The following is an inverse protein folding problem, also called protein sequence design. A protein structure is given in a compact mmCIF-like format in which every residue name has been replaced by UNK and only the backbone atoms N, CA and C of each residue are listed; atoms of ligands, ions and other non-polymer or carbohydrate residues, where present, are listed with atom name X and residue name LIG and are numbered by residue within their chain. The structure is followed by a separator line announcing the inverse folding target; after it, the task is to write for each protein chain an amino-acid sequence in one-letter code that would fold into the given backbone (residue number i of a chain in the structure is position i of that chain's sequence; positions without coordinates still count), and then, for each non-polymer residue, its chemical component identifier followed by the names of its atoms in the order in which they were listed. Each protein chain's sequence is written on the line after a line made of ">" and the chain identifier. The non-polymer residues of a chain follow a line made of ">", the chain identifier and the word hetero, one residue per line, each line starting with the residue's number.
data_IF_720831957137
#
_entry.id   IF_720831957137
#
_cell.length_a   1.000
_cell.length_b   1.000
_cell.length_c   1.000
_cell.angle_alpha   90.00
_cell.angle_beta   90.00
_cell.angle_gamma   90.00
#
_symmetry.space_group_name_H-M   'P 1'
#
loop_
_entity.id
_entity.type
_entity.pdbx_description
1 polymer ?
#
# COMPACT_ATOMS: atom_id res chain seq x y z
N UNK A 1 -3.83 12.28 19.66
CA UNK A 1 -3.74 11.77 18.70
C UNK A 1 -3.20 12.64 17.29
N UNK A 2 -2.00 11.95 16.68
CA UNK A 2 -1.44 12.56 15.59
C UNK A 2 -2.23 12.98 14.64
N UNK A 3 -3.39 12.27 14.10
CA UNK A 3 -4.75 12.41 12.76
C UNK A 3 -5.84 12.65 12.78
N UNK A 4 -5.86 13.07 14.27
CA UNK A 4 -7.04 13.59 14.21
C UNK A 4 -8.02 14.63 13.81
N UNK A 5 -9.37 14.33 13.53
CA UNK A 5 -10.36 14.81 12.18
C UNK A 5 -10.03 14.86 10.99
N UNK A 6 -8.72 14.05 10.47
CA UNK A 6 -7.93 13.78 9.13
C UNK A 6 -9.36 12.16 8.88
N UNK A 7 -9.30 12.20 7.25
CA UNK A 7 -10.25 11.52 6.70
C UNK A 7 -9.04 10.57 5.68
N UNK A 8 -8.51 9.64 5.65
CA UNK A 8 -7.90 8.36 5.32
C UNK A 8 -8.55 7.32 4.18
N UNK A 9 -8.27 7.62 3.31
CA UNK A 9 -8.70 6.58 2.51
C UNK A 9 -7.12 5.20 2.31
N UNK A 10 -7.53 4.15 2.16
CA UNK A 10 -6.77 2.68 2.42
C UNK A 10 -6.81 2.34 1.61
N UNK A 11 -6.68 1.92 0.36
CA UNK A 11 -6.81 0.97 -0.50
C UNK A 11 -5.86 -0.42 -0.31
N UNK A 12 -6.93 -1.68 -0.64
CA UNK A 12 -6.94 -3.07 -0.05
C UNK A 12 -6.67 -3.21 1.45
N UNK A 13 -7.77 -2.29 1.66
CA UNK A 13 -7.75 -2.30 3.07
C UNK A 13 -8.40 -3.34 3.88
N UNK A 14 -8.75 -4.08 3.78
CA UNK A 14 -10.10 -5.02 4.20
C UNK A 14 -8.85 -5.88 4.90
N UNK A 15 -7.53 -6.15 4.66
CA UNK A 15 -6.64 -7.41 4.88
C UNK A 15 -4.86 -6.87 5.64
N UNK A 16 -4.24 -7.68 5.83
CA UNK A 16 -3.12 -7.69 5.97
C UNK A 16 -2.53 -6.14 6.25
N UNK A 17 -1.33 -5.80 6.20
CA UNK A 17 -0.64 -4.37 6.19
C UNK A 17 -1.70 -2.96 6.10
N UNK A 18 -3.12 -3.24 4.87
CA UNK A 18 -3.86 -2.28 4.87
C UNK A 18 -4.75 -1.98 6.16
N UNK A 19 -5.29 -3.34 6.74
CA UNK A 19 -6.26 -3.30 7.69
C UNK A 19 -5.72 -2.76 9.41
N UNK A 20 -4.23 -3.04 8.77
CA UNK A 20 -3.50 -3.06 10.58
C UNK A 20 -3.20 -1.34 10.54
N UNK A 21 -3.24 -0.38 9.43
CA UNK A 21 -2.89 0.74 8.91
C UNK A 21 -4.45 1.67 8.92
N UNK A 22 -5.58 0.71 8.78
CA UNK A 22 -6.57 1.45 8.96
C UNK A 22 -6.85 1.01 10.96
N UNK A 23 -6.65 0.36 11.65
CA UNK A 23 -7.12 -0.12 12.76
C UNK A 23 -6.19 1.23 13.81
N UNK A 24 -5.07 1.45 13.56
CA UNK A 24 -4.09 2.53 13.66
C UNK A 24 -4.09 4.22 13.59
N UNK A 25 -5.06 4.06 12.50
CA UNK A 25 -5.30 5.54 12.06
C UNK A 25 -6.24 5.69 12.47
N UNK A 26 -6.93 4.80 12.68
CA UNK A 26 -8.38 5.09 14.03
C UNK A 26 -8.09 5.49 15.02
N UNK A 27 -7.30 4.56 15.57
CA UNK A 27 -6.53 4.79 16.80
C UNK A 27 -6.48 6.30 17.24
N UNK A 28 -5.71 6.85 15.92
CA UNK A 28 -4.63 7.95 15.73
C UNK A 28 -5.89 9.31 15.75
N UNK A 29 -7.16 9.02 15.74
CA UNK A 29 -8.39 9.51 15.18
C UNK A 29 -8.32 10.37 14.04
N UNK A 30 -7.95 9.54 13.34
CA UNK A 30 -8.53 9.58 11.45
C UNK A 30 -9.84 9.18 11.42
N UNK A 31 -10.79 9.53 10.59
CA UNK A 31 -12.23 8.75 10.48
C UNK A 31 -11.56 7.86 8.97
N UNK A 32 -11.30 6.63 9.27
CA UNK A 32 -10.94 5.78 8.02
C UNK A 32 -12.31 5.20 6.45
N UNK A 33 -11.49 5.39 5.66
CA UNK A 33 -12.21 4.72 4.55
C UNK A 33 -11.40 3.45 4.26
N UNK A 34 -11.73 2.40 4.04
CA UNK A 34 -11.52 1.03 3.94
C UNK A 34 -12.10 0.60 1.96
N UNK A 35 -11.10 0.87 1.35
CA UNK A 35 -11.17 0.70 0.10
C UNK A 35 -10.94 -0.72 -0.17
N UNK A 36 -12.20 -1.71 -0.68
CA UNK A 36 -10.81 -2.99 -0.84
C UNK A 36 -11.99 -3.56 -2.22
N UNK A 37 -12.21 -4.76 -2.57
CA UNK A 37 -12.90 -5.21 -3.63
C UNK A 37 -13.64 -6.46 -2.68
N UNK A 38 -12.95 -6.97 -1.45
CA UNK A 38 -13.57 -7.97 -0.40
C UNK A 38 -14.61 -6.90 -0.01
N UNK A 39 -15.72 -6.06 -0.30
CA UNK A 39 -16.74 -5.95 0.64
C UNK A 39 -17.01 -5.96 1.61
N UNK A 40 -17.22 -7.36 1.88
CA UNK A 40 -17.40 -8.14 3.31
C UNK A 40 -16.81 -8.23 4.55
N UNK A 41 -15.04 -8.13 3.96
CA UNK A 41 -14.51 -8.12 4.94
C UNK A 41 -14.15 -6.91 5.37
N UNK A 42 -14.21 -5.69 4.48
CA UNK A 42 -14.11 -4.37 4.28
C UNK A 42 -15.30 -4.30 5.51
N UNK A 43 -16.79 -4.28 5.19
CA UNK A 43 -17.75 -4.47 6.26
C UNK A 43 -17.73 -4.61 7.57
N UNK A 44 -16.83 -5.85 7.56
CA UNK A 44 -16.88 -6.39 9.28
C UNK A 44 -15.63 -5.37 10.02
N UNK A 45 -14.45 -5.13 9.20
CA UNK A 45 -13.79 -4.44 9.71
C UNK A 45 -14.00 -2.66 9.92
N UNK A 46 -14.99 -2.33 9.25
CA UNK A 46 -15.24 -0.90 9.24
C UNK A 46 -16.35 -0.92 10.59
N UNK A 47 -16.92 -1.79 10.87
CA UNK A 47 -17.87 -1.92 12.26
C UNK A 47 -17.19 -2.77 13.28
N UNK A 48 -16.25 -3.46 13.13
CA UNK A 48 -15.04 -3.25 14.67
C UNK A 48 -14.05 -2.28 14.72
N UNK A 49 -13.71 -1.65 13.86
CA UNK A 49 -12.93 -0.33 13.88
C UNK A 49 -13.55 0.82 15.02
N UNK A 50 -15.11 1.07 14.58
CA UNK A 50 -16.40 1.65 15.07
C UNK A 50 -15.55 3.37 14.44
N UNK A 51 -15.76 4.21 15.52
CA UNK A 51 -15.17 5.52 15.18
C UNK A 51 -15.71 6.43 13.78
N UNK A 52 -16.48 6.08 13.35
CA UNK A 52 -17.10 6.68 11.67
C UNK A 52 -16.16 5.85 10.44
N UNK A 53 -15.71 4.61 10.77
CA UNK A 53 -15.32 4.17 10.16
C UNK A 53 -15.74 3.77 8.34
N UNK A 54 -15.92 3.65 7.13
CA UNK A 54 -16.15 3.82 5.98
C UNK A 54 -15.68 2.30 5.26
N UNK A 55 -16.30 1.21 5.00
CA UNK A 55 -16.05 0.35 4.08
C UNK A 55 -16.64 0.80 2.52
N UNK A 56 -16.09 0.96 1.45
CA UNK A 56 -16.60 1.09 0.22
C UNK A 56 -15.83 0.23 -0.76
N UNK A 57 -16.70 -0.54 -2.14
CA UNK A 57 -16.01 -0.66 -2.78
C UNK A 57 -15.11 -0.91 -3.62
N UNK A 58 -13.68 -1.19 -3.82
CA UNK A 58 -12.71 -0.68 -4.92
C UNK A 58 -11.93 -1.89 -5.80
N UNK A 59 -12.13 -1.27 -7.15
CA UNK A 59 -11.45 -2.23 -7.90
C UNK A 59 -10.21 -1.14 -8.54
N UNK A 60 -8.93 -1.41 -8.34
CA UNK A 60 -8.05 -0.93 -8.31
C UNK A 60 -8.04 -0.56 -10.38
N UNK A 61 -8.30 -1.92 -10.53
CA UNK A 61 -8.33 -1.56 -12.57
C UNK A 61 -9.23 -0.48 -13.42
N UNK A 62 -9.95 -0.22 -12.41
CA UNK A 62 -11.62 0.18 -12.56
C UNK A 62 -11.63 1.64 -12.57
N UNK A 63 -11.33 2.81 -13.45
CA UNK A 63 -11.38 4.21 -13.90
C UNK A 63 -12.62 4.84 -13.04
N UNK A 64 -13.99 3.98 -12.85
CA UNK A 64 -15.13 4.70 -12.33
C UNK A 64 -15.15 4.23 -11.07
N UNK A 65 -14.18 2.90 -11.08
CA UNK A 65 -14.49 2.34 -9.21
C UNK A 65 -13.38 3.47 -8.60
N UNK A 66 -12.48 4.03 -9.36
CA UNK A 66 -11.46 4.97 -8.63
C UNK A 66 -12.27 6.68 -8.80
N UNK A 67 -12.74 6.90 -9.34
CA UNK A 67 -13.97 8.15 -9.49
C UNK A 67 -14.76 8.19 -8.44
N UNK A 68 -15.75 6.63 -7.95
CA UNK A 68 -16.60 6.83 -7.22
C UNK A 68 -16.24 6.61 -6.14
N UNK A 69 -14.87 6.04 -5.41
CA UNK A 69 -14.39 5.81 -4.29
C UNK A 69 -14.04 7.59 -3.83
N UNK A 70 -13.52 8.14 -4.76
CA UNK A 70 -12.91 9.79 -4.50
C UNK A 70 -14.83 10.22 -4.04
N UNK A 71 -15.56 10.66 -5.04
CA UNK A 71 -16.71 11.18 -4.73
C UNK A 71 -17.49 10.79 -3.76
N UNK A 72 -17.77 9.02 -3.25
CA UNK A 72 -18.48 8.77 -2.06
C UNK A 72 -17.51 9.16 -0.27
N UNK A 73 -16.20 9.16 -0.66
CA UNK A 73 -15.51 9.50 0.33
C UNK A 73 -16.22 10.91 0.44
N UNK A 74 -15.94 11.94 -0.46
CA UNK A 74 -16.29 13.43 0.00
C UNK A 74 -17.74 13.42 0.42
N UNK A 75 -18.47 12.74 -0.20
CA UNK A 75 -20.09 13.08 -0.03
C UNK A 75 -20.26 12.06 1.69
N UNK A 76 -19.40 11.08 2.23
CA UNK A 76 -19.86 10.35 3.46
C UNK A 76 -18.60 11.16 4.14
N UNK A 77 -17.48 11.81 4.34
CA UNK A 77 -16.72 11.97 5.04
C UNK A 77 -16.07 13.38 5.03
N UNK A 78 -16.94 14.23 4.14
CA UNK A 78 -16.53 15.45 3.85
C UNK A 78 -15.08 16.03 2.80
N UNK A 79 -14.29 15.10 2.79
CA UNK A 79 -13.35 15.43 1.94
C UNK A 79 -12.10 13.77 2.00
N UNK A 80 -10.74 14.71 1.39
CA UNK A 80 -9.15 13.69 1.76
C UNK A 80 -8.54 14.04 1.95
N UNK A 81 -7.48 13.87 3.08
CA UNK A 81 -6.81 14.04 3.90
C UNK A 81 -5.60 13.53 3.73
N UNK A 82 -5.42 12.18 3.71
CA UNK A 82 -4.93 10.81 3.69
C UNK A 82 -4.82 10.25 2.67
N UNK A 83 -4.20 9.47 1.50
CA UNK A 83 -4.51 8.57 0.79
C UNK A 83 -3.28 7.43 1.37
N UNK A 84 -3.75 5.92 1.50
CA UNK A 84 -2.66 4.96 1.29
C UNK A 84 -3.01 3.95 0.39
N UNK A 85 -2.08 4.28 -0.83
CA UNK A 85 -2.04 3.25 -1.77
C UNK A 85 -1.15 1.68 -1.62
N UNK A 86 -1.94 1.04 -1.06
CA UNK A 86 -1.88 -0.48 -0.61
C UNK A 86 -2.26 -1.13 -1.25
N UNK A 87 -3.45 -1.08 -1.83
CA UNK A 87 -3.59 -2.24 -2.78
C UNK A 87 -2.55 -2.89 -4.08
N UNK A 88 -2.42 -3.85 -3.91
CA UNK A 88 -1.45 -4.23 -4.92
C UNK A 88 -1.43 -6.29 -5.51
N UNK A 89 -0.74 -7.00 -5.88
CA UNK A 89 -0.93 -8.61 -6.57
C UNK A 89 0.24 -8.62 -6.50
N UNK A 90 0.43 -10.03 -6.51
CA UNK A 90 1.96 -10.18 -6.53
C UNK A 90 1.75 -11.39 -7.64
N UNK A 91 2.68 -11.81 -8.18
CA UNK A 91 3.16 -13.48 -9.10
C UNK A 91 4.22 -13.11 -9.10
N UNK A 92 5.02 -14.51 -9.81
CA UNK A 92 6.42 -15.10 -9.87
C UNK A 92 6.40 -16.27 -11.10
N UNK A 93 6.98 -16.15 -11.88
CA UNK A 93 7.84 -16.78 -12.42
C UNK A 93 9.36 -16.86 -12.86
N UNK A 94 9.89 -17.74 -13.53
CA UNK A 94 11.12 -17.75 -13.94
C UNK A 94 11.40 -16.77 -15.50
N UNK A 95 11.62 -15.79 -15.89
CA UNK A 95 11.98 -14.90 -16.64
C UNK A 95 11.56 -15.42 -18.45
N UNK A 96 11.73 -16.61 -18.30
CA UNK A 96 11.33 -17.75 -20.01
C UNK A 96 9.84 -17.56 -20.14
N UNK A 97 9.15 -17.81 -18.90
CA UNK A 97 8.26 -18.60 -18.51
C UNK A 97 7.29 -17.33 -18.26
N UNK A 98 7.24 -15.90 -18.12
CA UNK A 98 6.62 -15.00 -17.71
C UNK A 98 5.23 -14.54 -18.82
N UNK A 99 4.18 -14.88 -18.63
CA UNK A 99 3.14 -14.60 -19.33
C UNK A 99 2.67 -12.76 -19.16
N UNK A 100 2.61 -12.80 -20.86
CA UNK A 100 1.74 -11.12 -20.98
C UNK A 100 0.41 -11.01 -19.92
N UNK A 101 -0.44 -12.23 -19.83
CA UNK A 101 -1.35 -12.19 -18.78
C UNK A 101 -1.07 -11.63 -17.40
N UNK A 102 0.25 -12.49 -17.01
CA UNK A 102 0.56 -12.17 -15.22
C UNK A 102 1.29 -10.97 -15.67
N UNK A 103 2.05 -10.09 -16.45
CA UNK A 103 2.77 -8.75 -16.85
C UNK A 103 1.22 -7.84 -16.46
N UNK A 104 0.52 -7.98 -17.28
CA UNK A 104 -1.09 -7.46 -17.35
C UNK A 104 -1.09 -6.77 -16.15
N UNK A 105 -1.60 -7.98 -15.21
CA UNK A 105 -2.26 -8.08 -14.05
C UNK A 105 -1.31 -7.31 -13.12
N UNK A 106 -0.84 -7.58 -13.06
CA UNK A 106 0.89 -6.63 -12.21
C UNK A 106 0.60 -5.74 -11.80
N UNK A 107 0.89 -4.99 -13.40
CA UNK A 107 0.95 -3.71 -13.71
C UNK A 107 0.02 -2.68 -13.78
N UNK A 108 -1.44 -3.65 -14.26
CA UNK A 108 -2.67 -3.09 -13.84
C UNK A 108 -3.23 -3.00 -12.49
N UNK A 109 -2.36 -3.17 -11.73
CA UNK A 109 -3.12 -3.39 -10.39
C UNK A 109 -1.91 -2.48 -9.55
N UNK A 110 -0.54 -2.46 -9.68
CA UNK A 110 0.71 -2.13 -9.10
C UNK A 110 1.03 -0.94 -9.28
N UNK A 111 0.84 -0.63 -10.53
CA UNK A 111 1.38 0.45 -10.77
C UNK A 111 -0.24 1.71 -11.71
N UNK A 112 -0.74 1.00 -12.62
CA UNK A 112 -1.41 1.62 -13.26
C UNK A 112 -3.03 2.24 -12.32
N UNK A 113 -3.29 1.36 -11.82
CA UNK A 113 -4.14 1.31 -10.50
C UNK A 113 -3.44 2.67 -9.47
N UNK A 114 -3.07 1.97 -8.78
CA UNK A 114 -2.42 3.10 -8.36
C UNK A 114 -1.67 4.50 -8.37
N UNK A 115 -1.08 4.70 -9.74
CA UNK A 115 -1.28 5.90 -10.28
C UNK A 115 -2.50 6.95 -10.11
N UNK A 116 -3.29 6.36 -10.75
CA UNK A 116 -4.63 6.85 -11.03
C UNK A 116 -5.48 7.16 -10.13
N UNK A 117 -5.25 6.13 -8.89
CA UNK A 117 -6.01 6.60 -7.53
C UNK A 117 -5.55 7.95 -7.08
N UNK A 118 -4.09 7.85 -7.00
CA UNK A 118 -3.11 8.97 -6.34
C UNK A 118 -3.43 10.23 -7.10
N UNK A 119 -4.18 10.28 -8.89
CA UNK A 119 -4.04 11.25 -9.08
C UNK A 119 -5.62 11.88 -8.78
N UNK A 120 -6.53 10.75 -8.79
CA UNK A 120 -7.88 11.11 -8.31
C UNK A 120 -8.00 11.95 -7.33
N UNK A 121 -7.25 11.09 -6.38
CA UNK A 121 -7.17 11.66 -4.66
C UNK A 121 -6.45 13.07 -4.96
N UNK A 122 -5.30 13.06 -5.20
CA UNK A 122 -4.27 14.42 -5.59
C UNK A 122 -5.50 15.70 -6.32
N UNK A 123 -6.05 15.49 -7.30
CA UNK A 123 -7.33 16.20 -7.44
C UNK A 123 -7.89 16.90 -6.54
N UNK A 124 -8.24 16.23 -5.84
CA UNK A 124 -9.37 16.30 -4.62
C UNK A 124 -8.77 17.05 -3.53
N UNK A 125 -7.32 17.01 -3.39
CA UNK A 125 -6.80 17.66 -2.24
C UNK A 125 -6.73 19.00 -2.70
N UNK A 126 -6.30 19.34 -4.42
CA UNK A 126 -6.18 20.42 -4.41
C UNK A 126 -7.02 21.39 -4.43
N UNK A 127 -8.13 20.36 -5.04
CA UNK A 127 -9.30 21.39 -4.99
C UNK A 127 -10.14 21.69 -3.46
N UNK A 128 -9.94 21.08 -2.49
CA UNK A 128 -9.84 21.25 -0.94
C UNK A 128 -9.16 22.83 -0.77
N UNK A 129 -7.64 22.85 -1.30
CA UNK A 129 -6.77 23.77 -0.75
C UNK A 129 -6.04 23.38 0.56
N UNK A 130 -6.06 22.50 1.36
CA UNK A 130 -5.93 22.19 2.63
C UNK A 130 -4.63 21.64 2.54
N UNK A 131 -4.05 20.96 1.12
CA UNK A 131 -2.75 20.15 1.36
C UNK A 131 -3.35 18.33 1.73
N UNK A 132 -2.54 17.75 1.71
CA UNK A 132 -2.82 16.34 2.13
C UNK A 132 -1.26 15.67 2.21
N UNK A 133 -1.73 14.33 2.20
CA UNK A 133 -0.66 13.03 2.36
C UNK A 133 -0.79 12.26 1.88
N UNK A 134 0.24 11.27 0.83
CA UNK A 134 -0.07 10.26 0.27
C UNK A 134 1.19 8.90 0.37
N UNK A 135 0.87 8.08 0.33
CA UNK A 135 1.71 7.01 0.97
C UNK A 135 1.76 5.70 0.06
N UNK A 136 2.48 5.75 -0.32
CA UNK A 136 2.40 4.40 -1.89
C UNK A 136 3.26 3.39 -1.32
N UNK A 137 2.68 2.14 -1.09
CA UNK A 137 3.32 0.83 -0.69
C UNK A 137 3.59 0.29 -1.87
N UNK A 138 5.30 0.66 -1.52
CA UNK A 138 6.80 -0.50 -2.54
C UNK A 138 6.64 -1.62 -2.08
N UNK A 139 7.82 -1.92 -1.90
CA UNK A 139 8.39 -2.99 -1.29
C UNK A 139 9.91 -3.05 -1.68
N UNK A 140 10.80 -4.14 -0.68
CA UNK A 140 12.24 -4.28 -0.82
C UNK A 140 12.42 -4.51 -2.09
N UNK A 141 11.47 -5.39 -2.79
CA UNK A 141 11.55 -5.77 -4.16
C UNK A 141 11.55 -4.93 -5.21
N UNK A 142 11.30 -3.53 -5.06
CA UNK A 142 11.36 -2.17 -5.83
C UNK A 142 12.59 -1.61 -5.66
N UNK A 143 13.96 -2.23 -4.88
CA UNK A 143 15.02 -1.39 -4.37
C UNK A 143 16.27 -2.36 -5.34
N UNK A 144 15.43 -3.63 -5.45
CA UNK A 144 16.80 -5.25 -6.21
C UNK A 144 15.75 -5.83 -6.85
N UNK A 145 16.60 -6.17 -7.73
CA UNK A 145 16.19 -7.14 -8.33
C UNK A 145 16.19 -9.18 -7.80
N UNK A 146 14.65 -9.90 -8.03
CA UNK A 146 14.88 -11.02 -7.26
C UNK A 146 14.71 -12.02 -8.36
N UNK A 147 15.43 -12.88 -8.36
CA UNK A 147 15.30 -14.17 -9.52
C UNK A 147 13.54 -14.52 -8.69
N UNK A 148 13.08 -14.93 -10.27
CA UNK A 148 11.29 -15.20 -10.40
C UNK A 148 10.12 -14.32 -10.31
N UNK A 149 10.90 -13.30 -9.63
CA UNK A 149 10.36 -12.19 -9.13
C UNK A 149 10.37 -10.75 -9.85
N UNK A 150 10.34 -10.87 -11.48
CA UNK A 150 11.06 -10.22 -12.14
C UNK A 150 10.07 -8.57 -12.39
N UNK A 151 8.54 -9.52 -12.54
CA UNK A 151 7.15 -8.39 -12.87
C UNK A 151 7.03 -7.93 -11.90
N UNK A 152 7.09 -8.89 -10.38
CA UNK A 152 6.41 -7.97 -9.37
C UNK A 152 7.59 -6.44 -8.97
N UNK A 153 8.67 -6.77 -9.16
CA UNK A 153 10.49 -5.99 -8.73
C UNK A 153 10.05 -4.84 -9.11
N UNK A 154 10.00 -5.10 -10.77
CA UNK A 154 9.86 -4.04 -12.14
C UNK A 154 8.45 -2.47 -11.47
N UNK A 155 7.73 -3.73 -11.20
CA UNK A 155 6.37 -2.62 -10.63
C UNK A 155 6.17 -1.95 -9.46
N UNK A 156 7.46 -2.39 -8.24
CA UNK A 156 7.48 -1.89 -7.17
C UNK A 156 8.55 -0.57 -7.33
N UNK A 157 9.80 -1.13 -8.09
CA UNK A 157 10.81 0.20 -8.88
C UNK A 157 10.08 0.99 -9.57
N UNK A 158 8.65 1.27 -10.09
CA UNK A 158 7.69 2.07 -10.48
C UNK A 158 7.37 2.81 -9.67
N UNK A 159 6.57 2.33 -8.27
CA UNK A 159 6.04 2.69 -7.52
C UNK A 159 7.10 3.85 -6.81
N UNK A 160 8.11 3.63 -6.84
CA UNK A 160 9.08 4.34 -6.10
C UNK A 160 9.59 5.90 -6.95
N UNK A 161 9.63 5.40 -8.21
CA UNK A 161 10.02 6.37 -9.09
C UNK A 161 8.67 7.14 -9.31
N UNK A 162 7.43 6.88 -9.65
CA UNK A 162 5.88 7.32 -9.27
C UNK A 162 5.74 8.27 -8.22
N UNK A 163 6.39 7.89 -7.12
CA UNK A 163 6.55 8.89 -5.89
C UNK A 163 7.35 9.85 -5.87
N UNK A 164 8.61 9.52 -6.21
CA UNK A 164 9.84 11.14 -6.61
C UNK A 164 8.66 11.76 -7.56
N UNK A 165 8.76 11.29 -8.18
CA UNK A 165 7.82 12.24 -9.27
C UNK A 165 6.82 13.25 -8.99
N UNK A 166 5.93 12.25 -8.46
CA UNK A 166 4.43 12.98 -7.64
C UNK A 166 5.16 13.97 -6.73
N UNK A 167 5.96 13.54 -6.01
CA UNK A 167 6.50 14.25 -4.68
C UNK A 167 6.88 16.03 -4.79
N UNK A 168 7.61 15.30 -6.14
CA UNK A 168 7.93 17.05 -6.68
C UNK A 168 7.01 17.62 -7.37
N UNK A 169 6.10 17.01 -8.01
CA UNK A 169 5.29 17.73 -8.40
C UNK A 169 3.50 18.55 -7.90
N UNK A 170 3.87 17.95 -7.04
CA UNK A 170 2.35 18.01 -6.19
C UNK A 170 2.37 18.90 -4.46
N UNK A 171 3.83 19.25 -4.44
CA UNK A 171 4.51 19.76 -2.97
C UNK A 171 3.77 21.05 -2.99
N UNK A 172 4.18 21.55 -4.47
CA UNK A 172 3.13 23.26 -4.65
C UNK A 172 1.96 23.51 -4.24
N UNK A 173 1.39 22.45 -3.73
CA UNK A 173 -0.10 22.13 -3.44
C UNK A 173 -0.35 21.91 -1.68
N UNK A 174 1.04 21.93 -1.44
CA UNK A 174 1.47 21.16 0.08
C UNK A 174 0.59 19.84 0.04
N UNK A 175 1.09 18.76 -0.68
CA UNK A 175 0.18 17.49 -0.99
C UNK A 175 1.75 16.56 -0.60
N UNK A 176 2.51 16.32 0.36
CA UNK A 176 3.65 15.48 0.28
C UNK A 176 3.43 13.95 -0.10
N UNK A 177 3.72 13.30 -1.20
CA UNK A 177 3.71 12.09 -1.58
C UNK A 177 5.10 11.35 -0.97
N UNK A 178 4.85 10.26 -0.37
CA UNK A 178 6.19 9.64 0.03
C UNK A 178 5.85 8.03 -0.31
N UNK A 179 7.10 7.50 0.09
CA UNK A 179 6.38 5.81 0.25
C UNK A 179 7.04 5.15 1.63
N UNK A 180 6.36 3.81 1.39
CA UNK A 180 6.70 2.57 1.78
C UNK A 180 7.10 1.62 1.38
N UNK A 181 8.68 1.08 2.00
CA UNK A 181 9.37 -0.11 1.25
C UNK A 181 9.12 -0.86 2.33
N UNK A 182 8.23 -2.22 2.21
CA UNK A 182 7.99 -3.36 3.22
C UNK A 182 9.58 -4.62 2.78
N UNK A 183 10.25 -4.76 4.18
CA UNK A 183 10.52 -6.28 3.97
C UNK A 183 9.36 -7.51 3.70
N UNK A 184 9.77 -8.60 4.04
CA UNK A 184 8.72 -9.72 4.27
C UNK A 184 8.36 -9.49 5.13
N UNK A 185 6.50 -9.78 5.21
CA UNK A 185 5.94 -9.40 6.15
C UNK A 185 4.88 -10.28 6.42
N UNK A 186 4.42 -11.09 7.30
CA UNK A 186 3.53 -12.06 7.08
C UNK A 186 2.44 -11.57 7.09
N UNK A 187 1.35 -12.34 6.12
CA UNK A 187 0.17 -12.37 5.81
C UNK A 187 -0.76 -13.26 4.82
N UNK A 188 -1.61 -13.26 4.69
CA UNK A 188 -2.30 -14.18 4.04
C UNK A 188 -1.93 -14.33 2.78
N UNK A 189 -1.22 -13.12 1.74
CA UNK A 189 -0.15 -12.88 0.45
C UNK A 189 0.50 -13.96 1.05
N UNK A 190 1.32 -14.39 1.90
CA UNK A 190 2.42 -15.19 2.11
C UNK A 190 2.43 -16.61 1.59
N UNK A 191 1.15 -16.99 1.90
CA UNK A 191 0.65 -18.69 1.82
C UNK A 191 0.90 -18.76 0.14
N UNK A 192 0.13 -17.76 -0.55
CA UNK A 192 0.21 -17.65 -2.10
C UNK A 192 1.82 -17.89 -2.77
N UNK A 193 2.28 -16.89 -1.89
CA UNK A 193 4.04 -16.73 -2.21
C UNK A 193 4.42 -17.94 -2.20
N UNK A 194 4.47 -18.29 -0.74
CA UNK A 194 5.18 -19.60 -0.58
C UNK A 194 4.95 -20.60 -1.48
N UNK A 195 3.73 -20.86 -1.69
CA UNK A 195 3.13 -22.04 -2.82
C UNK A 195 3.72 -22.07 -4.01
N UNK A 196 3.75 -20.97 -4.78
CA UNK A 196 4.70 -20.45 -5.87
C UNK A 196 6.15 -20.75 -5.80
N UNK A 197 7.01 -19.81 -4.78
CA UNK A 197 8.13 -20.75 -4.57
C UNK A 197 8.79 -21.80 -4.72
N UNK A 198 7.83 -22.98 -3.55
CA UNK A 198 7.42 -24.25 -3.19
C UNK A 198 7.53 -24.84 -4.60
N UNK A 199 6.81 -24.64 -5.96
CA UNK A 199 6.57 -24.60 -6.81
C UNK A 199 7.52 -24.74 -8.29
N UNK A 200 8.31 -23.78 -7.99
CA UNK A 200 9.50 -23.19 -8.69
C UNK A 200 11.06 -23.84 -8.45
N UNK A 201 11.45 -23.69 -6.84
CA UNK A 201 12.31 -24.05 -6.35
C UNK A 201 11.85 -25.55 -5.59
N UNK A 202 11.42 -26.19 -5.91
CA UNK A 202 11.18 -27.46 -5.55
C UNK A 202 11.23 -28.07 -4.18
N UNK A 203 10.54 -27.08 -3.26
CA UNK A 203 10.61 -26.86 -1.61
C UNK A 203 9.14 -27.57 -1.43
N UNK A 204 9.17 -27.54 -0.35
CA UNK A 204 8.18 -28.26 0.50
C UNK A 204 7.41 -26.56 1.20
N UNK A 205 5.95 -26.98 0.99
CA UNK A 205 5.18 -25.54 1.23
C UNK A 205 5.42 -25.17 2.78
N UNK A 206 5.68 -24.04 3.02
CA UNK A 206 6.33 -23.56 4.31
C UNK A 206 7.60 -23.02 4.33
N UNK A 207 8.68 -24.32 3.72
CA UNK A 207 9.92 -23.95 4.04
C UNK A 207 9.88 -22.48 3.01
N UNK A 208 9.92 -22.05 2.48
CA UNK A 208 10.52 -20.66 1.95
C UNK A 208 9.80 -19.80 2.48
N UNK A 209 8.80 -19.97 3.45
CA UNK A 209 8.47 -18.61 4.15
C UNK A 209 9.05 -18.58 5.40
N UNK A 210 9.84 -19.94 6.13
CA UNK A 210 10.94 -19.75 7.38
C UNK A 210 12.00 -19.31 6.74
N UNK A 211 12.75 -19.54 5.69
CA UNK A 211 14.19 -19.23 5.20
C UNK A 211 13.71 -17.66 4.87
N UNK A 212 13.09 -17.11 4.48
CA UNK A 212 12.98 -15.87 4.40
C UNK A 212 13.09 -15.15 5.63
N UNK A 213 11.86 -15.52 6.70
CA UNK A 213 11.73 -15.19 7.61
C UNK A 213 13.56 -15.21 8.50
N UNK A 214 13.64 -16.25 9.18
CA UNK A 214 15.49 -16.49 9.60
C UNK A 214 16.13 -15.79 8.65
N UNK A 215 16.11 -15.43 7.37
CA UNK A 215 16.92 -14.49 6.93
C UNK A 215 17.39 -13.10 7.23
N UNK A 216 16.01 -12.72 7.69
CA UNK A 216 15.62 -10.82 8.31
C UNK A 216 16.80 -10.98 9.01
N UNK A 217 17.83 -9.50 8.84
CA UNK A 217 18.90 -9.22 10.25
C UNK A 217 18.02 -9.34 11.53
N UNK A 218 16.85 -8.83 11.64
CA UNK A 218 15.35 -8.43 13.12
C UNK A 218 15.59 -9.89 13.59
N UNK A 219 15.60 -11.07 12.85
CA UNK A 219 15.27 -12.38 13.58
C UNK A 219 13.74 -12.97 13.29
N UNK A 220 12.79 -11.69 12.40
CA UNK A 220 11.57 -12.30 12.02
C UNK A 220 11.00 -11.87 10.84
N UNK A 221 9.69 -12.25 10.37
CA UNK A 221 9.32 -11.81 9.20
C UNK A 221 8.29 -10.35 10.20
N UNK A 222 8.61 -9.08 9.09
CA UNK A 222 7.77 -8.11 9.95
C UNK A 222 6.14 -8.60 10.25
N UNK A 223 5.49 -8.35 10.56
CA UNK A 223 4.26 -8.10 11.27
C UNK A 223 3.67 -7.08 10.56
N UNK A 224 1.96 -7.01 10.27
CA UNK A 224 0.91 -5.42 9.87
C UNK A 224 1.64 -4.30 10.43
N UNK A 225 1.55 -4.49 11.88
CA UNK A 225 2.11 -4.08 12.65
C UNK A 225 2.98 -3.21 12.77
N UNK A 226 4.47 -3.52 12.35
CA UNK A 226 5.57 -3.32 12.09
C UNK A 226 5.21 -1.84 11.12
N UNK A 227 4.45 -2.25 10.16
CA UNK A 227 4.57 -0.80 8.59
C UNK A 227 3.72 0.37 9.55
N UNK A 228 2.64 0.32 10.72
CA UNK A 228 2.12 1.18 11.37
C UNK A 228 2.69 2.39 11.62
N UNK A 229 3.44 2.00 12.79
CA UNK A 229 4.07 3.54 12.99
C UNK A 229 4.54 4.24 11.75
N UNK A 230 5.46 4.04 10.79
CA UNK A 230 6.09 4.43 9.75
C UNK A 230 4.78 5.30 8.97
N UNK A 231 3.64 4.28 8.89
CA UNK A 231 2.46 5.25 8.08
C UNK A 231 1.64 6.36 8.70
N UNK A 232 1.98 6.13 10.16
CA UNK A 232 1.61 7.19 10.80
C UNK A 232 2.18 8.47 11.02
N UNK A 233 3.31 8.32 11.00
CA UNK A 233 4.72 8.80 10.93
C UNK A 233 4.48 9.82 9.60
N UNK A 234 4.36 9.55 8.22
CA UNK A 234 4.41 9.54 7.16
C UNK A 234 2.93 10.53 6.80
N UNK A 235 1.68 10.64 7.27
CA UNK A 235 0.40 10.96 7.44
C UNK A 235 0.32 12.06 8.14
N UNK A 236 1.57 12.44 9.04
CA UNK A 236 1.16 13.15 10.42
C UNK A 236 2.08 14.79 10.10
N UNK A 237 1.53 15.57 11.02
CA UNK A 237 2.47 16.66 10.42
C UNK A 237 4.32 16.82 10.79
N UNK A 238 4.64 15.63 11.57
CA UNK A 238 6.07 15.31 12.01
C UNK A 238 7.23 14.92 10.67
N UNK A 239 5.89 14.87 9.68
CA UNK A 239 6.80 14.43 7.90
C UNK A 239 6.35 15.67 6.66
N UNK A 240 5.98 16.94 7.37
CA UNK A 240 5.82 18.01 6.17
C UNK A 240 7.27 18.49 5.81
N UNK A 241 8.32 17.92 5.95
CA UNK A 241 9.21 18.52 5.67
C UNK A 241 9.97 17.19 4.81
N UNK A 242 9.07 16.20 4.74
CA UNK A 242 9.65 14.64 4.00
C UNK A 242 9.06 14.48 2.59
N UNK A 243 9.57 14.74 1.72
CA UNK A 243 8.61 14.68 0.22
C UNK A 243 9.96 14.00 -0.47
N UNK A 244 8.93 12.96 -1.30
CA UNK A 244 9.11 12.19 -2.29
C UNK A 244 10.52 10.63 -1.71
N UNK A 245 10.29 10.61 -0.42
CA UNK A 245 11.15 9.63 0.16
C UNK A 245 10.21 8.17 0.38
N UNK A 246 11.33 7.13 -0.01
CA UNK A 246 10.59 5.92 0.53
C UNK A 246 11.55 5.46 1.65
N UNK A 247 10.29 4.89 2.32
CA UNK A 247 11.00 4.64 3.69
C UNK A 247 11.13 2.90 4.05
N UNK A 248 12.22 2.41 3.64
CA UNK A 248 11.97 0.98 4.34
C UNK A 248 11.97 0.61 5.66
N UNK A 249 11.10 -0.09 5.71
CA UNK A 249 10.28 -0.77 7.11
C UNK A 249 10.41 -2.94 6.90
N UNK A 250 11.89 -2.66 7.00
CA UNK A 250 12.28 -4.10 6.58
C UNK A 250 13.21 -5.53 8.00
N UNK A 251 13.15 -4.60 8.71
CA UNK A 251 14.14 -5.32 9.58
C UNK A 251 15.41 -5.27 9.33
N UNK A 252 16.36 -4.60 8.45
CA UNK A 252 17.81 -4.39 8.06
C UNK A 252 17.83 -5.38 6.95
N UNK A 253 16.94 -5.76 5.90
CA UNK A 253 16.80 -6.96 5.34
C UNK A 253 17.84 -5.85 4.09
N UNK A 254 17.31 -4.90 3.90
CA UNK A 254 17.72 -4.17 2.75
C UNK A 254 17.97 -2.46 3.05
N UNK A 255 19.38 -2.81 2.95
CA UNK A 255 19.93 -0.94 2.69
C UNK A 255 19.95 -0.38 1.79
N UNK A 256 19.52 0.94 1.15
CA UNK A 256 19.60 1.61 0.18
C UNK A 256 20.09 3.14 0.37
#
# INVERSE_FOLDING_TARGET
>A
MKLEGKVAIVTGGSGGIGAAICRRYAEEGARVVIADRREDEGRALAADIGRGAIALPFEATSMDSIRALVAETVARAGGVDILVNNAAVFDLAPVLEITEESYDTVFAVNVKGLLFTLQAVARQMVAQGRGGKIINMSSQAGRRGEALVAVYCASKAAVISLTQSAGLGLIEHKINVNGIAPGVVDTAMWDRVDALFAKYEHRAIGEKKKLVGEAVPYGRMGMPEDLTGAAVFLASADADYIVAQTLNVDGGNWMS
#
